data_IF_483697837110
#
_entry.id   IF_483697837110
#
_cell.length_a   1.000
_cell.length_b   1.000
_cell.length_c   1.000
_cell.angle_alpha   90.00
_cell.angle_beta   90.00
_cell.angle_gamma   90.00
#
_symmetry.space_group_name_H-M   'P 1'
#
loop_
_entity.id
_entity.type
_entity.pdbx_description
1 polymer ?
#
# COMPACT_ATOMS: atom_id res chain seq x y z
N UNK A 1 6.21 -19.27 -5.45
CA UNK A 1 4.09 -18.82 -5.55
C UNK A 1 4.62 -17.45 -4.85
N UNK A 2 3.75 -16.65 -6.12
CA UNK A 2 3.79 -14.72 -5.46
C UNK A 2 2.05 -14.93 -5.47
N UNK A 3 1.91 -14.80 -3.92
CA UNK A 3 0.65 -14.28 -3.14
C UNK A 3 0.28 -12.76 -4.08
N UNK A 4 -0.98 -12.49 -4.44
CA UNK A 4 -0.85 -10.96 -4.71
C UNK A 4 -2.21 -10.86 -3.90
N UNK A 5 -2.58 -9.66 -3.17
CA UNK A 5 -3.95 -9.15 -2.97
C UNK A 5 -4.36 -8.11 -4.15
N UNK A 6 -5.38 -8.45 -4.26
CA UNK A 6 -5.79 -7.80 -5.65
C UNK A 6 -7.35 -6.82 -5.14
N UNK A 7 -6.98 -5.73 -5.14
CA UNK A 7 -7.92 -4.58 -5.49
C UNK A 7 -8.52 -4.35 -6.61
N UNK A 8 -9.08 -5.19 -6.81
CA UNK A 8 -9.71 -4.89 -8.76
C UNK A 8 -10.59 -3.11 -8.94
N UNK A 9 -9.85 -2.32 -8.68
CA UNK A 9 -10.23 -1.14 -9.65
C UNK A 9 -10.36 -1.37 -11.16
N UNK A 10 -11.10 -1.86 -11.54
CA UNK A 10 -11.17 -1.36 -13.16
C UNK A 10 -11.79 -0.15 -13.82
N UNK A 11 -10.77 0.79 -14.46
CA UNK A 11 -11.30 2.32 -15.01
C UNK A 11 -12.47 1.53 -15.90
N UNK A 12 -13.82 2.01 -16.37
CA UNK A 12 -14.24 1.62 -17.82
C UNK A 12 -13.47 2.97 -18.45
N UNK A 13 -12.18 2.83 -19.34
CA UNK A 13 -11.90 3.56 -20.17
C UNK A 13 -12.61 3.03 -21.17
N UNK A 14 -13.38 3.39 -22.58
CA UNK A 14 -14.27 2.78 -23.40
C UNK A 14 -13.89 3.32 -25.03
N UNK A 15 -12.11 3.49 -24.92
CA UNK A 15 -11.60 4.48 -26.27
C UNK A 15 -10.46 3.73 -26.70
N UNK A 16 -10.05 2.56 -25.90
CA UNK A 16 -8.55 2.00 -26.56
C UNK A 16 -8.93 0.55 -26.22
N UNK A 17 -9.14 -0.30 -27.27
CA UNK A 17 -9.36 -2.01 -27.15
C UNK A 17 -8.22 -2.78 -26.12
N UNK A 18 -7.84 -2.20 -25.60
CA UNK A 18 -6.77 -2.41 -24.60
C UNK A 18 -7.55 -2.87 -22.87
N UNK A 19 -7.50 -3.95 -22.11
CA UNK A 19 -7.58 -4.13 -20.98
C UNK A 19 -6.62 -3.99 -20.15
N UNK A 20 -6.71 -3.20 -18.91
CA UNK A 20 -5.72 -2.80 -17.87
C UNK A 20 -6.20 -3.41 -15.93
N UNK A 21 -4.90 -3.94 -15.80
CA UNK A 21 -5.42 -4.34 -14.40
C UNK A 21 -4.23 -4.31 -13.89
N UNK A 22 -4.27 -3.63 -12.45
CA UNK A 22 -3.22 -3.60 -11.49
C UNK A 22 -3.09 -4.72 -10.37
N UNK A 23 -2.04 -4.93 -10.00
CA UNK A 23 -1.81 -5.69 -9.02
C UNK A 23 -0.72 -5.11 -8.33
N UNK A 24 -0.55 -5.89 -6.96
CA UNK A 24 0.03 -5.48 -5.69
C UNK A 24 1.11 -6.82 -5.34
N UNK A 25 2.00 -6.67 -5.36
CA UNK A 25 2.48 -8.33 -4.30
C UNK A 25 2.68 -7.91 -2.83
N UNK A 26 2.01 -8.43 -2.76
CA UNK A 26 2.13 -8.32 -0.98
C UNK A 26 3.82 -8.88 -0.03
N UNK A 27 4.36 -9.40 -1.10
CA UNK A 27 5.77 -9.67 -0.56
C UNK A 27 6.72 -8.32 -0.90
N UNK A 28 6.50 -8.08 -1.80
CA UNK A 28 7.55 -7.18 -2.54
C UNK A 28 7.17 -5.41 -2.41
N UNK A 29 5.40 -5.17 -2.53
CA UNK A 29 5.25 -4.24 -2.81
C UNK A 29 5.07 -3.46 -3.92
N UNK A 30 5.75 -4.14 -5.26
CA UNK A 30 6.05 -4.17 -6.05
C UNK A 30 4.41 -3.93 -7.07
N UNK A 31 4.46 -3.14 -7.97
CA UNK A 31 2.77 -2.90 -8.42
C UNK A 31 3.09 -3.28 -10.00
N UNK A 32 2.69 -4.05 -10.11
CA UNK A 32 2.20 -4.58 -11.58
C UNK A 32 0.81 -4.10 -12.45
N UNK A 33 1.35 -3.68 -13.78
CA UNK A 33 0.26 -2.99 -14.50
C UNK A 33 -0.07 -3.83 -15.50
N UNK A 34 -0.81 -4.79 -15.85
CA UNK A 34 -1.21 -5.78 -16.90
C UNK A 34 -1.81 -4.93 -17.48
N UNK A 35 -1.26 -5.19 -18.83
CA UNK A 35 -2.04 -4.38 -20.36
C UNK A 35 -2.26 -5.52 -21.33
N UNK A 36 -3.02 -5.83 -21.57
CA UNK A 36 -3.41 -6.99 -22.57
C UNK A 36 -4.30 -6.45 -23.45
N UNK A 37 -4.45 -6.65 -24.90
CA UNK A 37 -5.23 -6.42 -26.07
C UNK A 37 -6.47 -7.37 -26.41
N UNK A 38 -7.59 -6.51 -26.62
CA UNK A 38 -8.29 -7.24 -27.23
C UNK A 38 -9.13 -8.62 -26.93
N UNK A 39 -9.12 -9.75 -26.64
CA UNK A 39 -9.18 -11.36 -26.92
C UNK A 39 -9.47 -12.08 -25.40
N UNK A 40 -10.60 -12.46 -24.95
CA UNK A 40 -10.38 -13.23 -23.72
C UNK A 40 -9.85 -14.57 -24.25
N UNK A 41 -10.35 -15.15 -25.35
CA UNK A 41 -9.86 -15.94 -25.96
C UNK A 41 -9.24 -16.56 -26.90
N UNK A 42 -8.15 -17.43 -27.12
CA UNK A 42 -7.59 -17.77 -28.47
C UNK A 42 -8.15 -18.27 -29.39
N UNK A 43 -9.38 -18.13 -30.51
CA UNK A 43 -9.99 -19.14 -31.60
C UNK A 43 -8.97 -20.12 -32.76
N UNK A 44 -7.57 -19.22 -32.85
CA UNK A 44 -6.59 -19.89 -33.41
C UNK A 44 -5.88 -21.33 -32.82
N UNK A 45 -5.91 -21.25 -31.29
CA UNK A 45 -5.24 -22.45 -30.79
C UNK A 45 -6.28 -23.59 -30.83
N UNK A 46 -6.02 -24.71 -31.50
CA UNK A 46 -6.76 -25.77 -31.92
C UNK A 46 -6.54 -26.97 -30.40
N UNK A 47 -6.14 -26.66 -29.48
CA UNK A 47 -6.06 -27.70 -28.58
C UNK A 47 -7.40 -27.28 -27.50
N UNK A 48 -6.95 -25.81 -26.85
CA UNK A 48 -7.67 -25.95 -25.85
C UNK A 48 -8.32 -23.86 -26.20
N UNK A 49 -8.21 -23.27 -26.75
CA UNK A 49 -8.56 -21.86 -27.16
C UNK A 49 -8.00 -20.54 -26.02
N UNK A 50 -6.58 -21.44 -25.00
CA UNK A 50 -6.20 -20.54 -24.26
C UNK A 50 -4.88 -19.95 -24.89
N UNK A 51 -4.45 -18.99 -24.72
CA UNK A 51 -3.34 -18.29 -25.35
C UNK A 51 -2.21 -18.67 -24.84
N UNK A 52 -1.31 -19.50 -25.50
CA UNK A 52 -0.04 -19.57 -25.38
C UNK A 52 0.83 -18.66 -25.50
N UNK A 53 1.39 -18.27 -24.85
CA UNK A 53 2.32 -16.96 -24.22
C UNK A 53 3.48 -17.05 -24.69
N UNK A 54 4.10 -16.55 -25.25
CA UNK A 54 6.44 -15.92 -25.10
C UNK A 54 6.30 -15.09 -25.14
N UNK A 55 7.33 -15.14 -23.98
CA UNK A 55 7.79 -13.51 -23.14
C UNK A 55 8.93 -12.99 -24.66
N UNK A 56 8.39 -12.27 -24.93
CA UNK A 56 9.76 -11.39 -26.04
C UNK A 56 10.26 -10.48 -25.63
N UNK A 57 9.99 -9.49 -24.39
CA UNK A 57 10.83 -8.74 -23.25
C UNK A 57 11.16 -8.98 -21.97
N UNK A 58 11.95 -9.20 -21.50
CA UNK A 58 12.01 -9.34 -19.78
C UNK A 58 13.28 -8.17 -19.20
N UNK A 59 12.98 -7.28 -18.40
CA UNK A 59 13.36 -6.85 -17.52
C UNK A 59 13.16 -6.21 -16.35
N UNK A 60 13.88 -5.28 -15.72
CA UNK A 60 13.38 -5.05 -14.47
C UNK A 60 12.24 -4.51 -14.13
N UNK A 61 11.37 -3.39 -15.15
CA UNK A 61 10.70 -2.51 -14.99
C UNK A 61 9.38 -2.96 -16.11
N UNK A 62 9.71 -4.30 -16.62
CA UNK A 62 8.85 -4.57 -18.08
C UNK A 62 9.17 -6.08 -18.45
N UNK A 63 7.72 -6.70 -18.84
CA UNK A 63 7.64 -8.00 -19.01
C UNK A 63 6.24 -8.12 -20.29
N UNK A 64 6.82 -8.40 -21.51
CA UNK A 64 6.46 -8.11 -22.68
C UNK A 64 6.41 -9.60 -23.08
N UNK A 65 4.87 -10.34 -23.25
CA UNK A 65 4.48 -11.36 -24.42
C UNK A 65 3.99 -11.70 -25.38
N UNK A 66 3.23 -12.42 -26.05
CA UNK A 66 3.16 -12.39 -27.45
C UNK A 66 2.33 -13.89 -27.42
N UNK A 67 1.24 -14.33 -28.28
CA UNK A 67 0.63 -15.30 -28.18
C UNK A 67 1.14 -16.08 -29.48
N UNK A 68 1.43 -17.20 -29.76
CA UNK A 68 2.14 -17.47 -30.64
C UNK A 68 1.11 -17.63 -32.28
N UNK A 69 -0.23 -17.64 -31.97
CA UNK A 69 -1.22 -18.04 -32.78
C UNK A 69 -1.95 -16.83 -33.52
N UNK A 70 -2.18 -15.87 -32.40
CA UNK A 70 -3.04 -14.95 -32.85
C UNK A 70 -2.81 -13.34 -32.55
N UNK A 71 -1.43 -12.96 -32.36
CA UNK A 71 -1.16 -12.16 -31.94
C UNK A 71 -1.57 -10.90 -30.87
N UNK A 72 -2.32 -11.86 -29.65
CA UNK A 72 -2.38 -11.27 -28.80
C UNK A 72 -1.49 -10.94 -27.72
N UNK A 73 -1.33 -9.33 -27.22
CA UNK A 73 0.12 -9.30 -26.23
C UNK A 73 -0.68 -9.06 -24.76
N UNK A 74 0.74 -9.37 -24.40
CA UNK A 74 0.60 -8.63 -22.42
C UNK A 74 1.63 -8.16 -22.12
N UNK A 75 1.36 -7.20 -21.61
CA UNK A 75 2.50 -6.56 -21.54
C UNK A 75 2.48 -6.29 -19.84
N UNK A 76 3.63 -6.06 -18.79
CA UNK A 76 3.61 -5.87 -17.24
C UNK A 76 4.15 -4.39 -17.08
N UNK A 77 3.97 -3.74 -16.88
CA UNK A 77 4.97 -2.71 -16.28
C UNK A 77 5.13 -3.03 -15.05
N UNK A 78 6.37 -3.19 -14.70
CA UNK A 78 6.58 -3.42 -13.07
C UNK A 78 7.07 -1.84 -12.39
N UNK A 79 5.89 -1.43 -11.36
CA UNK A 79 6.68 -0.16 -10.60
C UNK A 79 7.23 -0.22 -9.13
N UNK A 80 8.70 -0.19 -8.87
CA UNK A 80 8.77 -0.11 -7.55
C UNK A 80 7.97 0.76 -6.95
N UNK A 81 7.73 0.40 -5.09
CA UNK A 81 6.84 0.84 -4.22
C UNK A 81 7.83 2.12 -3.92
N UNK A 82 6.88 3.68 -3.95
CA UNK A 82 7.47 4.86 -3.30
C UNK A 82 7.50 4.54 -1.85
N UNK A 83 6.69 4.13 -1.03
CA UNK A 83 7.66 4.14 0.05
C UNK A 83 8.24 2.31 0.43
N UNK A 84 9.35 2.65 0.99
CA UNK A 84 9.94 1.69 1.54
C UNK A 84 9.38 0.85 2.18
N UNK A 85 9.26 -0.60 2.07
CA UNK A 85 8.79 -1.32 3.00
C UNK A 85 9.13 -1.65 4.62
N UNK A 86 10.71 -1.21 4.35
CA UNK A 86 10.96 -1.17 5.74
C UNK A 86 10.48 0.20 6.64
N UNK A 87 9.59 1.05 6.14
CA UNK A 87 9.04 1.95 6.84
C UNK A 87 8.00 1.37 7.57
N UNK A 88 7.20 0.85 6.72
CA UNK A 88 6.14 -0.03 7.55
C UNK A 88 6.80 -0.84 8.83
N UNK A 89 7.33 -1.63 8.25
CA UNK A 89 7.98 -2.52 9.53
C UNK A 89 8.65 -2.09 10.38
N UNK A 90 9.42 -0.77 10.51
CA UNK A 90 9.56 0.13 11.50
C UNK A 90 8.53 1.35 12.61
N UNK A 91 7.66 1.39 11.83
CA UNK A 91 5.86 1.59 12.13
C UNK A 91 5.60 0.73 13.02
N UNK A 92 5.80 -0.60 12.47
CA UNK A 92 5.19 -1.42 13.63
C UNK A 92 5.97 -1.65 14.63
N UNK A 93 7.18 -1.36 14.47
CA UNK A 93 8.06 -2.20 15.77
C UNK A 93 7.68 -0.25 16.91
N UNK A 94 7.16 0.59 16.89
CA UNK A 94 7.56 1.92 17.58
C UNK A 94 5.75 2.44 17.67
N UNK A 95 4.97 1.41 16.91
CA UNK A 95 3.21 1.59 17.54
C UNK A 95 3.01 0.62 18.19
N UNK A 96 1.63 0.60 18.65
CA UNK A 96 1.42 -0.66 19.17
C UNK A 96 0.40 -1.19 18.21
N UNK A 97 -0.36 -2.29 17.94
CA UNK A 97 -1.70 -3.26 17.36
C UNK A 97 -2.48 -3.33 18.60
N UNK A 98 -3.85 -3.15 18.55
CA UNK A 98 -4.63 -2.97 20.00
C UNK A 98 -4.85 -4.72 20.51
N UNK A 99 -4.64 -5.59 18.90
CA UNK A 99 -4.49 -7.04 18.87
C UNK A 99 -3.53 -7.88 20.37
N UNK A 100 -2.46 -7.28 20.25
CA UNK A 100 -1.45 -7.52 21.37
C UNK A 100 -2.06 -7.27 22.98
N UNK A 101 -2.02 -7.95 23.97
CA UNK A 101 -2.60 -8.06 25.06
C UNK A 101 -1.79 -6.93 25.78
N UNK A 102 -2.83 -6.01 26.17
CA UNK A 102 -2.38 -4.60 26.94
C UNK A 102 -1.09 -5.03 28.33
N UNK A 103 -1.39 -6.45 28.48
CA UNK A 103 -0.07 -7.10 29.97
C UNK A 103 1.43 -7.46 29.49
N UNK A 104 1.08 -7.33 28.08
CA UNK A 104 2.67 -7.89 27.28
C UNK A 104 3.93 -6.84 27.40
N UNK A 105 3.31 -5.73 27.88
CA UNK A 105 4.53 -4.28 27.48
C UNK A 105 4.47 -3.75 28.52
N UNK A 106 5.15 -4.08 29.54
CA UNK A 106 5.63 -3.67 31.02
C UNK A 106 7.66 -3.48 30.40
N UNK A 107 7.82 -2.63 29.28
CA UNK A 107 9.35 -2.80 28.98
C UNK A 107 9.38 -1.11 29.44
N UNK A 108 10.32 -1.16 30.46
CA UNK A 108 11.57 -0.26 31.15
C UNK A 108 10.58 1.21 31.89
N UNK A 109 10.03 1.14 32.33
CA UNK A 109 9.53 2.03 33.14
C UNK A 109 9.48 3.66 32.65
N UNK A 110 9.25 3.77 31.62
CA UNK A 110 8.89 5.52 30.83
C UNK A 110 7.22 5.25 30.95
N UNK A 111 6.02 5.96 32.06
CA UNK A 111 4.87 6.08 31.87
C UNK A 111 4.43 7.16 31.20
N UNK A 112 5.17 7.55 30.30
CA UNK A 112 4.80 9.00 29.37
C UNK A 112 4.75 9.15 28.46
N UNK A 113 5.59 7.48 27.47
CA UNK A 113 5.30 7.65 26.09
C UNK A 113 3.25 7.66 25.21
N UNK A 114 2.97 8.46 24.25
CA UNK A 114 2.07 8.10 24.12
C UNK A 114 2.27 7.12 23.20
N UNK A 115 1.07 6.35 23.59
CA UNK A 115 0.52 4.81 23.14
C UNK A 115 -0.45 5.15 21.63
N UNK A 116 0.45 5.72 20.60
CA UNK A 116 0.16 5.57 18.70
C UNK A 116 -0.45 4.29 18.48
N UNK A 117 -1.39 4.07 18.10
CA UNK A 117 -2.34 2.77 17.56
C UNK A 117 -1.90 3.44 15.74
N UNK A 118 -0.94 1.66 15.45
CA UNK A 118 -0.42 1.82 14.08
C UNK A 118 -2.06 2.01 13.08
N UNK A 119 -2.97 1.30 13.36
CA UNK A 119 -3.76 1.74 11.96
C UNK A 119 -4.69 3.22 12.31
N UNK A 120 -4.84 3.82 13.34
CA UNK A 120 -5.03 5.41 13.21
C UNK A 120 -3.79 6.15 12.73
N UNK A 121 -2.74 5.53 12.84
CA UNK A 121 -1.16 5.84 12.06
C UNK A 121 -1.52 6.12 10.77
N UNK A 122 -1.77 4.82 10.36
CA UNK A 122 -2.15 4.40 9.13
C UNK A 122 -3.43 4.86 8.24
N UNK A 123 -4.79 5.34 8.98
CA UNK A 123 -6.01 6.12 8.81
C UNK A 123 -5.59 7.62 8.76
N UNK A 124 -4.60 8.21 9.45
CA UNK A 124 -4.31 9.72 9.40
C UNK A 124 -3.35 10.08 8.01
N UNK A 125 -2.16 8.67 7.55
CA UNK A 125 -1.59 8.87 6.28
C UNK A 125 -2.46 8.29 5.01
N UNK A 126 -3.48 7.97 4.99
CA UNK A 126 -4.29 7.76 4.11
C UNK A 126 -4.99 9.35 4.16
N UNK A 127 -5.94 9.43 4.63
CA UNK A 127 -6.43 10.95 4.87
C UNK A 127 -5.17 11.81 4.36
N UNK A 128 -4.27 12.36 4.91
CA UNK A 128 -3.37 13.23 4.29
C UNK A 128 -2.86 13.03 2.91
N UNK A 129 -3.23 11.90 2.46
CA UNK A 129 -2.45 11.63 0.88
C UNK A 129 -4.02 11.82 0.14
N UNK A 130 -5.02 11.43 0.65
CA UNK A 130 -6.24 11.61 0.11
C UNK A 130 -6.66 13.15 -0.03
N UNK A 131 -6.40 13.76 0.73
CA UNK A 131 -6.70 15.22 1.08
C UNK A 131 -5.62 15.83 -0.10
N UNK A 132 -4.22 15.62 -0.12
CA UNK A 132 -3.68 16.14 -1.41
C UNK A 132 -4.51 15.81 -2.53
N UNK A 133 -4.58 14.24 -3.02
CA UNK A 133 -5.42 13.86 -3.98
C UNK A 133 -6.49 14.73 -4.71
N UNK A 134 -7.22 14.76 -3.63
CA UNK A 134 -8.57 16.16 -3.52
C UNK A 134 -8.28 17.34 -3.83
N UNK A 135 -7.19 17.58 -3.49
CA UNK A 135 -6.96 19.08 -3.96
C UNK A 135 -6.96 20.00 -4.81
N UNK A 136 -7.46 19.52 -6.20
CA UNK A 136 -7.53 19.87 -7.47
C UNK A 136 -8.03 21.09 -8.44
N UNK A 137 -9.15 21.84 -6.66
CA UNK A 137 -9.98 22.57 -6.90
C UNK A 137 -9.76 23.14 -6.14
N UNK A 138 -8.65 23.69 -4.76
CA UNK A 138 -9.19 24.71 -3.92
C UNK A 138 -7.95 25.17 -3.44
N UNK A 139 -7.48 26.55 -3.85
CA UNK A 139 -6.32 27.61 -3.31
C UNK A 139 -6.23 27.50 -1.93
N UNK A 140 -7.14 26.32 -1.38
CA UNK A 140 -6.83 26.04 0.23
C UNK A 140 -6.14 24.96 0.83
N UNK A 141 -6.13 23.72 -0.53
CA UNK A 141 -6.05 22.75 0.13
C UNK A 141 -4.76 21.83 -0.03
N UNK A 142 -3.74 22.56 -0.22
CA UNK A 142 -2.54 22.31 0.15
C UNK A 142 -2.15 22.64 1.56
N UNK A 143 -2.13 21.75 2.65
CA UNK A 143 -2.20 21.57 4.08
C UNK A 143 -0.66 21.40 4.38
N UNK A 144 -0.34 22.42 4.87
CA UNK A 144 0.78 22.31 6.30
C UNK A 144 0.49 21.50 6.94
N UNK A 145 1.67 20.70 7.22
CA UNK A 145 1.19 19.25 8.53
C UNK A 145 1.84 20.07 9.60
N UNK A 146 1.24 20.32 11.01
CA UNK A 146 1.54 21.03 12.50
C UNK A 146 2.16 19.55 13.03
N UNK A 147 2.96 19.42 13.59
CA UNK A 147 3.67 18.55 13.89
C UNK A 147 3.43 18.60 15.57
N UNK A 148 3.16 19.78 16.20
CA UNK A 148 2.77 20.28 17.54
C UNK A 148 0.70 20.12 17.45
N UNK A 149 0.47 19.81 16.31
CA UNK A 149 -0.97 19.64 16.55
C UNK A 149 -1.53 18.51 17.19
N UNK A 150 -2.83 18.68 17.52
CA UNK A 150 -2.94 17.25 18.36
C UNK A 150 -3.56 16.05 17.84
N UNK A 151 -3.66 16.05 16.54
CA UNK A 151 -4.06 14.84 15.71
C UNK A 151 -2.52 14.02 15.02
N UNK A 152 -1.35 14.70 14.94
CA UNK A 152 0.25 14.48 14.41
C UNK A 152 0.45 13.92 15.46
N UNK A 153 0.45 14.81 17.21
CA UNK A 153 1.12 13.89 18.22
C UNK A 153 0.38 12.68 18.97
N UNK A 154 -1.12 12.63 18.67
CA UNK A 154 -1.63 11.38 19.38
C UNK A 154 -1.88 10.22 18.15
N UNK A 155 -1.86 10.60 17.06
CA UNK A 155 -2.02 9.71 16.24
C UNK A 155 -0.87 9.27 14.67
N UNK A 156 0.16 9.99 14.67
CA UNK A 156 0.89 9.59 14.19
C UNK A 156 2.67 9.76 15.09
N UNK A 157 2.93 10.70 15.80
CA UNK A 157 3.95 11.28 16.48
C UNK A 157 5.32 11.31 15.39
N UNK A 158 5.94 12.47 16.66
CA UNK A 158 7.08 12.72 16.09
C UNK A 158 8.27 11.73 16.01
N UNK A 159 8.88 11.10 15.00
CA UNK A 159 10.15 10.13 14.94
C UNK A 159 10.80 9.90 13.75
N UNK A 160 11.84 9.44 14.19
CA UNK A 160 12.63 9.22 13.02
C UNK A 160 11.83 8.47 11.24
N UNK A 161 10.83 7.65 11.35
CA UNK A 161 10.27 6.83 10.94
C UNK A 161 9.02 7.38 10.25
N UNK A 162 7.85 8.27 10.65
CA UNK A 162 7.28 9.47 10.27
C UNK A 162 8.17 10.39 9.76
N UNK A 163 9.73 10.61 10.11
CA UNK A 163 9.93 11.75 9.34
C UNK A 163 9.98 11.14 7.64
N UNK A 164 11.25 10.01 8.12
CA UNK A 164 11.43 9.14 6.50
C UNK A 164 9.55 8.99 5.26
N UNK A 165 8.81 8.54 6.16
CA UNK A 165 7.35 8.25 5.54
C UNK A 165 7.10 10.29 4.57
N UNK A 166 7.25 11.18 5.43
CA UNK A 166 6.55 12.38 4.83
C UNK A 166 8.20 13.11 3.76
N UNK A 167 9.24 12.54 4.36
CA UNK A 167 10.08 12.81 3.19
C UNK A 167 9.80 12.35 1.88
N UNK A 168 10.08 11.17 1.86
CA UNK A 168 9.24 10.25 0.63
C UNK A 168 8.27 10.71 -0.09
N UNK A 169 7.34 11.28 0.48
CA UNK A 169 5.98 11.91 -0.21
C UNK A 169 6.41 13.17 -0.65
N UNK A 170 7.49 13.90 -0.32
CA UNK A 170 8.75 15.49 -0.59
C UNK A 170 8.01 16.28 0.02
N UNK A 171 7.40 16.20 1.57
CA UNK A 171 7.07 17.01 2.72
C UNK A 171 8.53 17.16 3.23
N UNK A 172 8.76 19.08 3.29
CA UNK A 172 9.56 19.39 3.96
C UNK A 172 9.81 20.17 5.15
N UNK A 173 10.37 19.09 5.91
CA UNK A 173 10.50 19.58 7.63
C UNK A 173 11.11 21.40 7.59
N UNK A 174 10.13 22.17 8.21
CA UNK A 174 10.70 23.41 8.24
C UNK A 174 11.10 23.82 9.72
N UNK A 175 12.35 23.69 10.04
CA UNK A 175 12.77 23.46 11.05
C UNK A 175 12.29 24.65 12.68
N UNK A 176 12.14 25.85 11.73
CA UNK A 176 11.81 26.99 12.52
C UNK A 176 10.35 26.56 12.56
N UNK A 177 9.97 26.39 11.86
CA UNK A 177 8.16 26.40 12.45
C UNK A 177 7.01 25.71 12.37
N UNK A 178 7.86 23.73 12.90
CA UNK A 178 7.89 23.09 13.39
C UNK A 178 6.29 22.16 12.12
N UNK A 179 6.34 22.48 11.12
CA UNK A 179 5.35 22.30 10.69
C UNK A 179 6.18 21.30 9.43
N UNK A 180 5.40 20.71 8.81
CA UNK A 180 6.04 19.81 7.25
C UNK A 180 5.56 20.40 6.12
N UNK A 181 6.10 21.43 5.16
CA UNK A 181 5.40 21.99 3.73
C UNK A 181 5.34 20.98 3.19
N UNK A 182 4.32 20.54 2.54
CA UNK A 182 3.67 19.77 1.24
C UNK A 182 4.49 19.99 0.17
N UNK A 183 4.31 19.48 -0.94
CA UNK A 183 5.07 18.91 -2.16
C UNK A 183 4.37 19.80 -3.31
N UNK A 184 5.16 20.16 -4.30
CA UNK A 184 4.53 20.91 -5.22
C UNK A 184 3.07 20.04 -5.68
N UNK A 185 2.02 20.83 -6.11
CA UNK A 185 0.57 19.98 -6.18
C UNK A 185 0.85 20.19 -8.39
N UNK A 186 1.41 18.77 -8.33
CA UNK A 186 1.48 18.93 -9.82
C UNK A 186 1.16 17.38 -10.56
N UNK A 187 0.73 16.82 -11.54
CA UNK A 187 0.23 15.42 -12.23
C UNK A 187 1.44 14.35 -11.35
N UNK A 188 2.64 14.34 -11.22
CA UNK A 188 3.85 13.70 -11.22
C UNK A 188 3.59 13.42 -9.68
N UNK A 189 2.84 14.38 -8.60
CA UNK A 189 2.96 13.86 -7.36
C UNK A 189 1.82 13.03 -7.06
N UNK A 190 0.20 13.97 -8.11
CA UNK A 190 -0.73 13.21 -7.66
C UNK A 190 -0.68 11.51 -7.86
N UNK A 191 -0.11 11.12 -8.78
CA UNK A 191 0.34 9.83 -9.68
C UNK A 191 0.72 9.50 -8.18
N UNK A 192 2.05 9.84 -7.41
CA UNK A 192 2.47 9.44 -6.72
C UNK A 192 1.59 9.02 -5.49
N UNK A 193 1.27 9.87 -4.89
CA UNK A 193 0.19 10.06 -3.80
C UNK A 193 -1.08 8.66 -4.19
N UNK A 194 -1.05 8.51 -4.97
CA UNK A 194 -2.55 7.32 -5.95
C UNK A 194 -2.00 6.25 -5.67
N UNK A 195 -0.24 6.27 -6.06
CA UNK A 195 0.15 4.64 -5.51
C UNK A 195 0.51 4.43 -3.99
N UNK A 196 1.04 5.54 -2.86
CA UNK A 196 1.14 5.33 -1.66
C UNK A 196 -0.59 5.19 -1.14
N UNK A 197 -1.35 5.83 -1.43
CA UNK A 197 -2.69 5.15 -0.84
C UNK A 197 -2.56 3.88 -0.91
N UNK A 198 -2.68 2.98 -2.07
CA UNK A 198 -2.94 1.93 -2.74
C UNK A 198 -1.65 0.81 -1.89
N UNK A 199 -0.34 1.45 -1.73
CA UNK A 199 0.33 0.75 -0.89
C UNK A 199 0.04 0.63 0.67
N UNK A 200 -0.70 2.11 1.59
CA UNK A 200 -1.14 1.96 2.71
C UNK A 200 -2.24 0.85 2.75
N UNK A 201 -3.41 0.71 1.82
CA UNK A 201 -4.43 0.04 1.77
C UNK A 201 -3.66 -1.46 1.89
N UNK A 202 -2.68 -1.81 1.03
CA UNK A 202 -2.07 -3.27 1.32
C UNK A 202 -1.73 -3.54 2.64
N UNK A 203 -0.78 -2.56 3.20
CA UNK A 203 -0.51 -2.80 4.53
C UNK A 203 -1.39 -3.24 5.32
N UNK A 204 -2.68 -1.94 5.28
CA UNK A 204 -4.10 -2.23 6.32
C UNK A 204 -4.51 -3.64 5.90
N UNK A 205 -4.38 -4.23 4.84
CA UNK A 205 -5.13 -5.50 4.47
C UNK A 205 -4.42 -6.82 5.23
N UNK A 206 -3.01 -6.45 5.27
CA UNK A 206 -1.87 -7.85 5.07
C UNK A 206 -1.74 -7.96 6.61
N UNK A 207 -1.86 -6.11 7.47
CA UNK A 207 -2.47 -6.63 9.36
C UNK A 207 -3.60 -7.42 9.41
N UNK A 208 -4.55 -7.13 9.06
CA UNK A 208 -6.07 -7.37 9.50
C UNK A 208 -6.25 -9.26 9.13
N UNK A 209 -5.16 -9.04 7.95
CA UNK A 209 -5.19 -10.89 7.80
C UNK A 209 -4.94 -11.77 8.78
N UNK A 210 -3.53 -10.80 9.54
CA UNK A 210 -2.48 -11.44 10.45
C UNK A 210 -3.40 -11.67 11.68
N UNK A 211 -3.98 -10.71 11.75
CA UNK A 211 -5.39 -10.20 13.19
C UNK A 211 -5.83 -11.30 12.75
N UNK A 212 -6.77 -12.13 12.08
CA UNK A 212 -7.60 -12.79 11.60
C UNK A 212 -7.03 -14.45 12.33
N UNK A 213 -5.77 -14.49 11.78
CA UNK A 213 -5.04 -15.94 11.70
C UNK A 213 -5.00 -15.53 12.98
N UNK A 214 -4.33 -14.85 13.72
CA UNK A 214 -3.85 -14.99 15.38
C UNK A 214 -4.63 -14.85 16.06
N UNK A 215 -6.53 -14.81 15.78
CA UNK A 215 -7.21 -14.57 16.84
C UNK A 215 -7.66 -16.03 16.28
N UNK A 216 -7.49 -16.46 15.86
CA UNK A 216 -8.33 -17.71 15.02
C UNK A 216 -7.32 -19.13 15.86
N UNK A 217 -6.03 -18.76 15.58
CA UNK A 217 -5.21 -19.75 16.57
C UNK A 217 -5.35 -19.77 18.44
N UNK A 218 -5.82 -18.28 18.46
CA UNK A 218 -5.36 -18.38 19.91
C UNK A 218 -6.73 -19.19 20.58
N UNK A 219 -8.19 -18.32 19.97
CA UNK A 219 -9.27 -19.24 19.92
C UNK A 219 -9.29 -20.80 19.66
N UNK A 220 -8.42 -21.77 18.81
CA UNK A 220 -8.52 -22.97 18.86
C UNK A 220 -7.66 -23.27 19.91
N UNK A 221 -6.37 -23.01 20.57
CA UNK A 221 -5.09 -22.97 21.59
C UNK A 221 -6.33 -22.79 22.68
N UNK A 222 -7.11 -21.83 23.64
CA UNK A 222 -7.88 -21.51 24.53
C UNK A 222 -8.81 -23.09 24.17
N UNK A 223 -9.45 -22.83 23.35
CA UNK A 223 -10.18 -24.47 23.41
C UNK A 223 -10.06 -25.54 23.59
N UNK A 224 -8.67 -25.65 22.88
CA UNK A 224 -8.12 -26.90 22.90
C UNK A 224 -7.54 -27.09 24.88
N UNK A 225 -7.24 -25.99 25.28
CA UNK A 225 -6.58 -26.28 26.82
C UNK A 225 -7.84 -26.61 27.68
N UNK A 226 -8.85 -25.75 27.60
CA UNK A 226 -9.95 -26.19 27.91
C UNK A 226 -11.01 -27.00 28.22
N UNK A 227 -10.51 -27.80 27.07
CA UNK A 227 -11.09 -29.43 27.08
C UNK A 227 -10.49 -30.30 27.40
N UNK A 228 -9.14 -30.13 27.79
CA UNK A 228 -8.33 -31.15 28.11
C UNK A 228 -8.01 -31.23 29.77
N UNK A 229 -8.75 -29.97 30.65
CA UNK A 229 -8.65 -29.86 31.53
C UNK A 229 -9.98 -30.17 32.59
#
# INVERSE_FOLDING_TARGET
MVEFAGCAKTPHSWLTGWSKTVLICKKCHKRFTLITSEHGICVANPENNLHHLHTTTSTKTNIASQCCYCNFTVNVVIHEPFIDIQIFDDLQKRRFIPTYSPLARKTNGVDNEPMIDLFDTLDTFSRIVEIFIHSINSDDAIRKIHINSKVFTSKIGFDDTSKVFFDNLGYKLVDDQNFFEPPPFTNDYIVKFQHVSEEIDMKVMDMSESMILTLFCSYVLTTYILCNL
#
